data_IF_413273645494
#
_entry.id   IF_413273645494
#
_cell.length_a   1.000
_cell.length_b   1.000
_cell.length_c   1.000
_cell.angle_alpha   90.00
_cell.angle_beta   90.00
_cell.angle_gamma   90.00
#
_symmetry.space_group_name_H-M   'P 1'
#
loop_
_entity.id
_entity.type
_entity.pdbx_description
1 polymer ?
#
# COMPACT_ATOMS: atom_id res chain seq x y z
N UNK A 1 -9.10 -2.56 9.17
CA UNK A 1 -8.81 -3.53 8.23
C UNK A 1 -9.38 -3.03 6.81
N UNK A 2 -8.51 -3.77 6.12
CA UNK A 2 -9.08 -3.52 4.25
C UNK A 2 -8.45 -4.85 3.48
N UNK A 3 -9.39 -5.49 3.24
CA UNK A 3 -9.63 -6.59 2.74
C UNK A 3 -9.61 -6.99 1.29
N UNK A 4 -10.39 -5.75 0.54
CA UNK A 4 -10.89 -5.78 -0.79
C UNK A 4 -9.37 -5.89 -2.15
N UNK A 5 -8.44 -6.60 -1.08
CA UNK A 5 -7.18 -6.42 -2.64
C UNK A 5 -7.19 -7.45 -2.93
N UNK A 6 -7.04 -7.39 -4.32
CA UNK A 6 -7.13 -8.16 -5.13
C UNK A 6 -5.55 -8.43 -5.96
N UNK A 7 -5.58 -9.79 -6.92
CA UNK A 7 -4.24 -9.78 -7.74
C UNK A 7 -4.01 -9.13 -8.95
N UNK A 8 -2.62 -8.30 -8.59
CA UNK A 8 -2.31 -7.40 -9.32
C UNK A 8 -3.28 -5.99 -9.34
N UNK A 9 -3.37 -5.41 -8.57
CA UNK A 9 -4.48 -4.75 -7.62
C UNK A 9 -4.62 -3.49 -8.66
N UNK A 10 -5.56 -3.31 -9.30
CA UNK A 10 -6.03 -1.96 -10.06
C UNK A 10 -5.83 -0.83 -9.13
N UNK A 11 -5.58 0.15 -10.24
CA UNK A 11 -4.52 1.55 -9.17
C UNK A 11 -6.18 2.72 -8.19
N UNK A 12 -7.69 1.87 -8.32
CA UNK A 12 -8.75 1.78 -7.88
C UNK A 12 -9.01 1.41 -6.36
N UNK A 13 -8.92 -0.16 -6.58
CA UNK A 13 -8.16 -1.02 -5.36
C UNK A 13 -7.13 -0.03 -4.26
N UNK A 14 -5.96 0.31 -4.29
CA UNK A 14 -4.54 1.36 -3.60
C UNK A 14 -5.08 2.31 -3.34
N UNK A 15 -6.19 3.15 -4.02
CA UNK A 15 -6.93 4.57 -3.59
C UNK A 15 -7.90 4.27 -2.78
N UNK A 16 -8.75 3.17 -2.59
CA UNK A 16 -9.97 3.05 -1.36
C UNK A 16 -9.09 2.07 -0.37
N UNK A 17 -8.06 1.91 -0.35
CA UNK A 17 -7.22 1.12 0.68
C UNK A 17 -6.95 2.53 1.37
N UNK A 18 -6.35 3.62 0.62
CA UNK A 18 -5.53 4.82 1.43
C UNK A 18 -6.55 5.50 1.41
N UNK A 19 -7.94 6.37 1.16
CA UNK A 19 -9.15 6.19 1.89
C UNK A 19 -9.58 6.42 2.90
N UNK A 20 -9.73 4.25 2.89
CA UNK A 20 -9.54 3.63 4.50
C UNK A 20 -8.60 4.00 5.50
N UNK A 21 -7.82 4.41 4.94
CA UNK A 21 -6.16 4.34 5.93
C UNK A 21 -6.39 5.70 6.38
N UNK A 22 -6.57 6.80 5.70
CA UNK A 22 -6.97 8.18 6.08
C UNK A 22 -7.90 8.03 6.81
N UNK A 23 -8.84 7.50 6.80
CA UNK A 23 -10.22 7.65 7.70
C UNK A 23 -9.96 7.16 8.91
N UNK A 24 -9.35 6.13 8.65
CA UNK A 24 -8.97 5.29 10.06
C UNK A 24 -8.13 6.02 10.96
N UNK A 25 -6.79 7.38 10.71
CA UNK A 25 -5.97 8.26 10.99
C UNK A 25 -4.97 6.89 11.40
N UNK A 26 -4.66 6.31 10.35
CA UNK A 26 -3.54 5.16 10.41
C UNK A 26 -2.38 5.89 10.41
N UNK A 27 -1.33 5.44 11.64
CA UNK A 27 -0.09 5.63 11.93
C UNK A 27 0.90 4.96 11.55
N UNK A 28 0.59 3.54 11.04
CA UNK A 28 1.17 2.21 10.77
C UNK A 28 0.43 1.62 9.59
N UNK A 29 1.15 0.94 8.74
CA UNK A 29 0.49 -0.31 7.87
C UNK A 29 1.01 -1.35 8.32
N UNK A 30 0.19 -2.17 8.06
CA UNK A 30 0.64 -3.65 7.98
C UNK A 30 -0.21 -4.65 6.65
N UNK A 31 0.82 -5.02 5.67
CA UNK A 31 0.64 -5.91 5.24
C UNK A 31 0.49 -7.86 5.42
N UNK A 32 -0.47 -8.07 5.60
CA UNK A 32 -0.78 -9.73 5.63
C UNK A 32 -1.26 -10.55 4.11
N UNK A 33 -0.59 -10.97 4.11
CA UNK A 33 -1.02 -11.93 2.50
C UNK A 33 0.55 -12.36 2.12
N UNK A 34 0.17 -12.98 0.76
CA UNK A 34 1.00 -12.78 -0.66
C UNK A 34 1.41 -11.68 -1.23
N UNK A 35 2.23 -11.73 -2.04
CA UNK A 35 2.66 -10.48 -2.62
C UNK A 35 1.62 -9.35 -2.77
N UNK A 36 0.61 -9.44 -3.39
CA UNK A 36 -0.25 -8.60 -4.21
C UNK A 36 -0.72 -7.73 -2.89
N UNK A 37 -1.20 -8.50 -2.17
CA UNK A 37 -1.36 -7.44 -0.27
C UNK A 37 -0.31 -6.99 0.13
N UNK A 38 0.55 -7.54 0.05
CA UNK A 38 1.94 -6.86 0.56
C UNK A 38 2.38 -5.71 -0.82
N UNK A 39 2.54 -5.35 -1.59
CA UNK A 39 2.90 -4.60 -2.92
C UNK A 39 1.84 -3.69 -2.76
N UNK A 40 0.07 -3.47 -2.54
CA UNK A 40 -1.05 -2.75 -1.92
C UNK A 40 -0.46 -2.25 -0.42
N UNK A 41 -0.03 -2.74 0.15
CA UNK A 41 0.26 -2.57 1.14
C UNK A 41 1.71 -1.35 1.70
N UNK A 42 2.63 -1.52 0.49
CA UNK A 42 3.50 -0.75 0.42
C UNK A 42 3.43 0.76 -0.51
N UNK A 43 2.12 0.67 -1.48
CA UNK A 43 1.72 1.83 -2.23
C UNK A 43 0.84 2.46 -1.01
N UNK A 44 -0.02 2.12 0.38
CA UNK A 44 -1.00 2.24 0.96
C UNK A 44 0.34 3.52 1.83
N UNK A 45 1.31 2.68 2.36
CA UNK A 45 1.95 3.58 3.32
C UNK A 45 2.59 4.81 2.75
N UNK A 46 3.67 4.61 1.44
CA UNK A 46 3.77 5.89 0.48
C UNK A 46 2.85 6.99 0.10
N UNK A 47 1.29 6.36 0.01
CA UNK A 47 0.47 7.50 -0.28
C UNK A 47 -0.35 8.30 0.64
N UNK A 48 -0.44 7.43 2.00
CA UNK A 48 -1.71 7.91 2.97
C UNK A 48 -0.97 9.60 3.31
N UNK A 49 0.67 9.67 3.40
CA UNK A 49 0.81 10.99 3.83
C UNK A 49 0.80 11.78 2.66
N UNK A 50 0.03 11.75 1.66
CA UNK A 50 -0.29 12.73 1.14
C UNK A 50 1.03 13.57 0.05
N UNK A 51 2.06 13.35 0.47
CA UNK A 51 3.21 13.65 -0.83
C UNK A 51 3.51 13.34 -1.87
N UNK A 52 3.35 12.15 -2.44
CA UNK A 52 3.40 11.73 -4.14
C UNK A 52 1.68 11.19 -4.41
N UNK A 53 1.30 11.62 -5.59
CA UNK A 53 0.53 10.15 -6.37
C UNK A 53 1.02 9.24 -6.91
N UNK A 54 0.15 8.45 -6.87
CA UNK A 54 0.13 6.73 -7.55
C UNK A 54 1.22 7.11 -8.87
N UNK A 55 0.62 7.63 -10.00
CA UNK A 55 1.23 7.76 -11.16
C UNK A 55 2.58 8.29 -11.13
N UNK A 56 2.93 9.10 -10.11
CA UNK A 56 4.49 9.23 -9.73
C UNK A 56 5.38 8.17 -9.34
N UNK A 57 4.86 7.29 -8.37
CA UNK A 57 5.35 6.16 -8.07
C UNK A 57 6.32 5.38 -9.23
N UNK A 58 5.75 5.33 -10.27
CA UNK A 58 6.08 3.88 -10.97
C UNK A 58 7.62 4.02 -11.22
N UNK A 59 8.05 3.00 -11.43
CA UNK A 59 9.41 3.06 -11.90
C UNK A 59 10.64 2.76 -11.35
N UNK A 60 11.52 2.85 -11.28
CA UNK A 60 12.64 2.24 -10.72
C UNK A 60 12.96 3.98 -10.13
N UNK A 61 13.50 3.73 -8.96
CA UNK A 61 13.76 5.10 -7.76
C UNK A 61 12.92 6.42 -7.76
N UNK A 62 11.43 5.81 -8.46
CA UNK A 62 10.61 7.02 -8.18
C UNK A 62 9.87 6.83 -6.99
N UNK A 63 9.47 5.75 -6.03
CA UNK A 63 9.15 6.51 -4.59
C UNK A 63 10.18 6.98 -4.03
N UNK A 64 9.77 8.07 -3.52
CA UNK A 64 10.70 9.50 -2.95
C UNK A 64 10.04 10.06 -1.50
N UNK A 65 8.45 10.15 -1.56
CA UNK A 65 8.55 10.63 -0.33
C UNK A 65 7.90 9.57 0.92
N UNK A 66 7.95 9.94 1.99
CA UNK A 66 8.22 10.24 3.30
C UNK A 66 6.84 9.23 3.27
N UNK A 67 7.33 7.68 3.87
CA UNK A 67 5.79 6.77 4.24
C UNK A 67 5.93 6.60 5.77
N UNK A 68 4.31 6.31 5.93
CA UNK A 68 4.09 5.28 6.91
C UNK A 68 5.36 3.98 7.40
N UNK A 69 4.92 4.39 8.61
CA UNK A 69 5.66 2.56 9.14
C UNK A 69 4.91 1.78 8.33
N UNK A 70 5.82 0.41 8.35
CA UNK A 70 5.32 -0.31 7.57
C UNK A 70 5.92 -1.76 7.87
N UNK A 71 5.11 -2.82 8.59
CA UNK A 71 4.87 -4.45 8.49
C UNK A 71 4.69 -4.72 7.44
N UNK A 72 5.31 -6.44 6.88
CA UNK A 72 5.16 -7.30 6.46
C UNK A 72 4.83 -8.54 6.95
N UNK A 73 3.78 -9.08 6.48
CA UNK A 73 3.63 -10.58 7.46
C UNK A 73 3.11 -11.66 6.02
N UNK A 74 3.96 -12.32 5.31
CA UNK A 74 4.24 -13.02 4.39
C UNK A 74 3.02 -14.46 4.90
N UNK A 75 2.50 -15.08 4.44
CA UNK A 75 1.77 -15.87 4.78
C UNK A 75 2.00 -17.06 3.10
N UNK A 76 2.66 -16.16 1.83
CA UNK A 76 3.18 -17.32 1.12
C UNK A 76 4.92 -17.26 1.06
N UNK A 77 5.15 -18.53 0.42
CA UNK A 77 6.54 -18.92 0.35
C UNK A 77 6.51 -18.55 -1.23
N UNK A 78 7.00 -17.57 -1.40
CA UNK A 78 6.93 -17.02 -3.14
C UNK A 78 6.74 -15.38 -3.13
N UNK A 79 5.82 -15.18 -4.47
CA UNK A 79 5.54 -13.89 -4.74
C UNK A 79 4.15 -14.39 -4.78
#
# INVERSE_FOLDING_TARGET
>A
VYSEVEADPPEAVVHAACDAARAADAGLVIGLGGGSSMDAAKLVALLVPGHQQLSDAYGVGNAVGPRLPLILVPTTAGT
#
